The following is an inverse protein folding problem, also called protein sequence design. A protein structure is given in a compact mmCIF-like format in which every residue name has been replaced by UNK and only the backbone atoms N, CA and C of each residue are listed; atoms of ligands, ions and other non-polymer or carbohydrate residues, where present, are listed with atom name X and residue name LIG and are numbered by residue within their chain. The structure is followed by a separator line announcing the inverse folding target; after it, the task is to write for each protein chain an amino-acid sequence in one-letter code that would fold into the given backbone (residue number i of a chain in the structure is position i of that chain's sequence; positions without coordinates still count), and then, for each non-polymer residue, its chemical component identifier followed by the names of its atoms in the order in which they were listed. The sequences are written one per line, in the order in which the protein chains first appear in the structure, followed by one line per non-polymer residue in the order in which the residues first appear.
data_IF_788600075846
#
_entry.id   IF_788600075846
#
_cell.length_a   1.000
_cell.length_b   1.000
_cell.length_c   1.000
_cell.angle_alpha   90.00
_cell.angle_beta   90.00
_cell.angle_gamma   90.00
#
_symmetry.space_group_name_H-M   'P 1'
#
loop_
_entity.id
_entity.type
_entity.pdbx_description
1 polymer ?
#
# COMPACT_ATOMS: atom_id res chain seq x y z
N UNK A 1 -1.01 -14.32 17.07
CA UNK A 1 -1.49 -14.40 15.93
C UNK A 1 -0.94 -15.39 14.96
N UNK A 2 0.08 -15.55 14.61
CA UNK A 2 0.54 -16.21 13.45
C UNK A 2 0.32 -18.17 13.90
N UNK A 3 1.06 -18.20 14.89
CA UNK A 3 0.45 -19.63 15.44
C UNK A 3 -0.49 -20.65 15.68
N UNK A 4 -1.56 -19.54 15.96
CA UNK A 4 -2.77 -19.83 16.35
C UNK A 4 -4.03 -19.36 15.57
N UNK A 5 -4.02 -18.54 15.15
CA UNK A 5 -4.97 -17.83 14.39
C UNK A 5 -4.80 -18.30 12.74
N UNK A 6 -3.45 -17.59 11.88
CA UNK A 6 -3.29 -17.92 10.36
C UNK A 6 -3.16 -19.82 10.26
N UNK A 7 -2.86 -20.73 11.42
CA UNK A 7 -2.48 -21.75 10.67
C UNK A 7 -3.13 -22.72 11.06
N UNK A 8 -4.51 -22.13 12.12
CA UNK A 8 -5.98 -23.35 12.61
C UNK A 8 -6.42 -24.10 11.71
N UNK A 9 -6.98 -23.40 10.45
CA UNK A 9 -8.03 -23.53 9.59
C UNK A 9 -7.13 -24.93 8.65
N UNK A 10 -5.77 -24.68 8.57
CA UNK A 10 -5.01 -25.80 7.87
C UNK A 10 -4.32 -26.88 9.07
N UNK A 11 -3.92 -26.71 9.90
CA UNK A 11 -4.08 -27.84 10.69
C UNK A 11 -4.66 -28.41 11.15
N UNK A 12 -6.17 -28.06 11.07
CA UNK A 12 -7.31 -28.75 11.67
C UNK A 12 -7.85 -29.62 10.35
N UNK A 13 -7.45 -29.12 9.22
CA UNK A 13 -8.10 -29.86 7.90
C UNK A 13 -9.27 -29.43 7.77
N UNK A 14 -9.08 -28.07 8.06
CA UNK A 14 -10.72 -27.58 7.86
C UNK A 14 -11.83 -27.40 8.71
N UNK A 15 -11.68 -28.35 9.99
CA UNK A 15 -12.73 -28.50 10.65
C UNK A 15 -12.85 -26.64 11.10
N UNK A 16 -11.49 -26.28 12.15
CA UNK A 16 -11.67 -25.15 12.62
C UNK A 16 -11.71 -23.64 11.66
N UNK A 17 -12.67 -22.70 11.96
CA UNK A 17 -12.38 -21.48 11.48
C UNK A 17 -11.60 -20.45 12.60
N UNK A 18 -11.40 -19.65 11.73
CA UNK A 18 -10.70 -18.53 13.00
C UNK A 18 -11.42 -17.12 12.41
N UNK A 19 -12.44 -16.80 12.54
CA UNK A 19 -12.84 -15.13 12.17
C UNK A 19 -12.55 -14.28 13.35
N UNK A 20 -11.42 -13.80 13.30
CA UNK A 20 -10.82 -12.56 13.85
C UNK A 20 -9.99 -11.77 13.40
N UNK A 21 -10.78 -10.47 13.60
CA UNK A 21 -10.12 -8.90 12.95
C UNK A 21 -9.12 -8.43 13.94
N UNK A 22 -7.53 -8.28 13.85
CA UNK A 22 -6.66 -7.63 14.06
C UNK A 22 -6.32 -6.45 14.06
N UNK A 23 -6.74 -5.23 14.51
CA UNK A 23 -6.95 -3.67 13.80
C UNK A 23 -6.00 -2.79 15.03
N UNK A 24 -5.51 -1.86 14.26
CA UNK A 24 -4.96 -0.68 14.62
C UNK A 24 -4.45 0.09 14.00
N UNK A 25 -3.91 1.66 14.20
CA UNK A 25 -3.13 2.34 13.40
C UNK A 25 -1.03 1.29 13.11
N UNK A 26 -0.79 1.90 11.85
CA UNK A 26 0.40 1.20 11.56
C UNK A 26 1.12 2.07 11.08
N UNK A 27 2.59 1.77 10.95
CA UNK A 27 3.27 2.83 9.71
C UNK A 27 3.82 4.26 10.90
N UNK A 28 4.38 5.25 10.07
CA UNK A 28 4.71 6.66 11.27
C UNK A 28 3.21 7.20 11.50
N UNK A 29 3.50 7.73 12.70
CA UNK A 29 2.89 9.40 13.14
C UNK A 29 3.75 10.85 13.19
N UNK A 30 3.08 11.30 14.20
CA UNK A 30 4.07 12.74 14.44
C UNK A 30 4.86 12.57 15.52
N UNK A 31 6.23 12.58 15.03
CA UNK A 31 7.43 12.56 16.34
C UNK A 31 7.07 11.82 17.85
N UNK A 32 7.11 10.33 17.08
CA UNK A 32 6.90 9.16 17.88
C UNK A 32 8.16 8.45 18.29
N UNK A 33 8.98 9.25 17.62
CA UNK A 33 10.38 8.39 17.32
C UNK A 33 10.34 6.68 17.06
N UNK A 34 11.46 5.94 17.18
CA UNK A 34 11.46 4.49 16.62
C UNK A 34 10.78 3.78 16.85
N UNK A 35 10.35 3.29 18.33
CA UNK A 35 9.32 2.05 18.92
C UNK A 35 8.36 2.48 18.79
N UNK A 36 7.58 3.18 18.07
CA UNK A 36 6.45 3.76 17.83
C UNK A 36 6.46 3.84 16.19
N UNK A 37 6.53 3.69 15.44
CA UNK A 37 6.88 4.35 14.10
C UNK A 37 7.07 3.55 12.91
N UNK A 38 6.76 2.04 13.19
CA UNK A 38 7.20 0.48 12.38
C UNK A 38 5.98 0.10 11.41
N UNK A 39 6.43 0.38 10.55
CA UNK A 39 5.66 -0.37 9.56
C UNK A 39 5.11 -2.04 9.63
N UNK A 40 4.96 -2.90 9.63
CA UNK A 40 4.52 -4.23 9.69
C UNK A 40 3.46 -4.88 9.02
N UNK A 41 3.57 -4.37 7.91
CA UNK A 41 2.31 -4.85 6.75
C UNK A 41 3.30 -5.98 5.89
N UNK A 42 4.43 -5.60 5.69
CA UNK A 42 5.67 -6.69 4.99
C UNK A 42 5.77 -8.17 6.01
N UNK A 43 6.27 -8.13 7.67
CA UNK A 43 5.79 -8.70 8.64
C UNK A 43 4.89 -9.97 8.43
N UNK A 44 3.72 -9.04 9.06
CA UNK A 44 2.11 -10.00 8.55
C UNK A 44 2.09 -10.57 7.30
N UNK A 45 2.48 -9.85 5.62
CA UNK A 45 2.44 -10.97 4.64
C UNK A 45 3.59 -11.49 4.37
N UNK A 46 4.10 -11.87 5.72
CA UNK A 46 5.09 -13.02 5.02
C UNK A 46 4.34 -14.68 5.74
N UNK A 47 3.29 -14.52 6.46
CA UNK A 47 2.63 -15.26 6.78
C UNK A 47 1.55 -16.38 6.30
N UNK A 48 1.24 -17.59 5.47
CA UNK A 48 0.07 -18.06 4.95
C UNK A 48 -1.02 -18.42 6.16
N UNK A 49 -2.19 -18.41 5.59
CA UNK A 49 -3.60 -17.66 6.28
C UNK A 49 -3.95 -16.88 6.92
N UNK A 50 -3.05 -15.93 6.51
CA UNK A 50 -3.15 -14.39 6.81
C UNK A 50 -4.10 -13.71 5.83
N UNK A 51 -4.81 -12.74 5.63
CA UNK A 51 -5.00 -11.83 5.21
C UNK A 51 -4.53 -10.22 5.66
N UNK A 52 -3.91 -9.70 5.11
CA UNK A 52 -3.25 -8.32 5.33
C UNK A 52 -4.01 -7.16 4.43
N UNK A 53 -4.57 -5.80 5.25
CA UNK A 53 -5.59 -4.77 4.00
C UNK A 53 -4.90 -3.83 4.95
N UNK A 54 -4.77 -2.47 3.90
CA UNK A 54 -4.33 -1.38 4.26
C UNK A 54 -5.61 0.06 3.63
N UNK A 55 -6.26 0.25 4.23
CA UNK A 55 -6.63 1.35 4.04
C UNK A 55 -6.24 2.44 3.65
N UNK A 56 -6.77 3.42 2.70
CA UNK A 56 -6.51 5.00 2.05
C UNK A 56 -7.16 5.96 2.14
N UNK A 57 -8.52 6.00 2.44
CA UNK A 57 -9.32 6.18 2.16
C UNK A 57 -10.93 6.11 3.75
N UNK A 58 -11.24 7.25 3.77
CA UNK A 58 -12.71 7.01 4.65
C UNK A 58 -13.60 5.86 3.81
N UNK A 59 -14.06 5.69 2.72
CA UNK A 59 -14.75 4.79 2.26
C UNK A 59 -13.85 3.10 1.87
N UNK A 60 -12.34 3.76 1.74
CA UNK A 60 -11.76 2.43 2.07
C UNK A 60 -11.74 1.40 3.01
N UNK A 61 -11.84 2.76 4.32
CA UNK A 61 -12.10 2.20 5.87
C UNK A 61 -13.35 1.41 6.26
N UNK A 62 -14.23 2.07 5.75
CA UNK A 62 -15.74 1.67 6.08
C UNK A 62 -15.88 0.05 5.33
N UNK A 63 -14.94 -0.24 3.53
CA UNK A 63 -15.80 -0.98 2.84
C UNK A 63 -14.67 -2.15 3.42
N UNK A 64 -13.50 -2.10 3.54
CA UNK A 64 -12.41 -3.12 4.09
C UNK A 64 -12.57 -3.70 5.13
N UNK A 65 -13.23 -2.85 6.25
CA UNK A 65 -13.08 -3.64 7.41
C UNK A 65 -14.66 -3.74 7.82
N UNK A 66 -15.67 -3.76 7.24
CA UNK A 66 -17.14 -4.65 7.27
C UNK A 66 -16.48 -5.93 6.29
N UNK A 67 -16.03 -5.96 5.43
CA UNK A 67 -15.40 -7.05 4.66
C UNK A 67 -14.31 -8.26 5.71
N UNK A 68 -13.81 -7.54 6.44
CA UNK A 68 -12.78 -8.24 7.21
C UNK A 68 -13.42 -9.03 8.10
N UNK A 69 -14.67 -8.32 8.87
CA UNK A 69 -15.08 -8.48 10.01
C UNK A 69 -16.46 -10.07 9.74
N UNK A 70 -16.67 -9.47 8.16
CA UNK A 70 -16.98 -10.79 7.88
C UNK A 70 -16.76 -11.88 7.03
N UNK A 71 -15.13 -12.08 7.40
CA UNK A 71 -14.69 -13.19 6.80
C UNK A 71 -14.19 -13.84 7.76
N UNK A 72 -14.00 -15.20 6.96
CA UNK A 72 -14.17 -16.45 8.05
C UNK A 72 -12.58 -16.88 8.53
N UNK A 73 -11.87 -16.01 7.93
CA UNK A 73 -10.25 -16.22 8.41
C UNK A 73 -9.29 -15.08 9.47
N UNK A 74 -8.66 -14.89 9.76
CA UNK A 74 -7.79 -13.90 10.29
C UNK A 74 -7.16 -13.01 9.51
N UNK A 75 -8.00 -11.54 9.91
CA UNK A 75 -8.00 -10.68 9.02
C UNK A 75 -6.66 -9.47 9.59
N UNK A 76 -5.79 -9.11 9.61
CA UNK A 76 -4.58 -8.31 9.92
C UNK A 76 -5.31 -6.91 9.24
N UNK A 77 -5.75 -5.88 10.26
CA UNK A 77 -6.44 -4.11 9.33
C UNK A 77 -5.58 -3.56 9.80
N UNK A 78 -4.39 -3.17 9.10
CA UNK A 78 -3.38 -2.46 9.21
C UNK A 78 -4.03 -0.73 8.94
N UNK A 79 -3.99 0.09 10.14
CA UNK A 79 -4.75 1.54 10.15
C UNK A 79 -3.24 2.60 9.79
N UNK A 80 -4.29 4.04 9.80
CA UNK A 80 -2.99 4.69 9.86
C UNK A 80 -3.62 6.36 10.65
N UNK A 81 -2.80 6.12 11.26
CA UNK A 81 -2.67 7.53 12.82
C UNK A 81 -2.65 8.48 11.85
N UNK A 82 -2.15 8.96 10.93
CA UNK A 82 -1.84 10.30 10.25
C UNK A 82 -3.60 10.72 9.75
N UNK A 83 -3.65 9.36 8.86
CA UNK A 83 -5.05 9.62 8.11
C UNK A 83 -6.67 9.60 9.16
N UNK A 84 -6.47 9.29 10.33
CA UNK A 84 -7.79 9.32 10.62
C UNK A 84 -8.99 10.68 11.13
N UNK A 85 -7.68 11.70 11.09
CA UNK A 85 -8.48 13.49 10.66
C UNK A 85 -9.23 13.33 9.40
N UNK A 86 -8.63 12.72 8.03
CA UNK A 86 -8.81 13.00 7.29
C UNK A 86 -10.33 12.70 6.70
N UNK A 87 -10.88 13.51 5.73
CA UNK A 87 -12.71 13.60 5.52
C UNK A 87 -12.43 13.21 4.25
N UNK A 88 -13.62 12.16 3.57
CA UNK A 88 -13.91 11.98 2.21
C UNK A 88 -15.65 11.50 2.28
N UNK A 89 -16.07 11.42 0.63
CA UNK A 89 -17.13 10.56 0.97
C UNK A 89 -17.28 9.21 1.32
N UNK A 90 -17.99 9.00 2.05
CA UNK A 90 -18.33 7.44 2.27
C UNK A 90 -19.53 7.16 2.04
N UNK A 91 -19.57 5.66 1.38
CA UNK A 91 -21.19 5.30 0.81
C UNK A 91 -22.36 5.10 1.84
N UNK A 92 -23.24 5.66 1.82
CA UNK A 92 -23.95 5.55 2.96
C UNK A 92 -24.78 4.16 3.33
N UNK A 93 -24.79 3.19 2.17
CA UNK A 93 -25.03 2.03 2.04
C UNK A 93 -24.47 1.39 3.37
N UNK A 94 -25.54 0.61 4.45
CA UNK A 94 -25.39 -0.14 5.62
C UNK A 94 -24.69 -1.51 4.92
N UNK A 95 -25.26 -1.63 3.77
CA UNK A 95 -23.94 -2.81 3.06
C UNK A 95 -22.72 -2.59 2.40
N UNK A 96 -22.32 -2.09 2.45
CA UNK A 96 -21.28 -1.17 1.61
C UNK A 96 -19.90 -2.10 1.75
N UNK A 97 -19.25 -3.14 1.35
CA UNK A 97 -18.18 -3.74 1.11
C UNK A 97 -17.19 -3.37 0.36
N UNK A 98 -16.12 -3.70 0.07
CA UNK A 98 -15.06 -3.64 -0.68
C UNK A 98 -14.67 -5.06 -0.42
N UNK A 99 -14.27 -6.02 -1.70
CA UNK A 99 -13.49 -7.07 -1.63
C UNK A 99 -12.27 -7.08 -1.53
N UNK A 100 -12.09 -8.20 -0.94
CA UNK A 100 -10.12 -8.33 -0.07
C UNK A 100 -9.76 -8.81 -1.33
N UNK A 101 -8.29 -8.38 -1.90
CA UNK A 101 -7.78 -9.00 -2.80
C UNK A 101 -8.27 -7.60 -3.81
N UNK A 102 -8.55 -6.88 -4.04
CA UNK A 102 -8.91 -6.10 -5.07
C UNK A 102 -8.45 -4.87 -4.73
N UNK A 103 -7.68 -3.83 -6.18
CA UNK A 103 -6.99 -2.93 -6.00
C UNK A 103 -8.05 -1.95 -6.23
N UNK A 104 -7.67 -0.57 -6.48
CA UNK A 104 -8.41 0.46 -6.64
C UNK A 104 -7.81 1.28 -7.69
N UNK A 105 -8.00 1.17 -9.32
CA UNK A 105 -7.19 3.00 -9.68
C UNK A 105 -7.88 3.99 -9.39
N UNK A 106 -6.86 4.91 -8.16
CA UNK A 106 -7.50 5.84 -7.66
C UNK A 106 -7.08 6.92 -8.23
N UNK A 107 -6.66 7.02 -9.85
CA UNK A 107 -6.48 8.21 -11.12
C UNK A 107 -5.87 6.98 -12.50
N UNK A 108 -6.88 7.53 -13.38
CA UNK A 108 -6.11 7.43 -14.63
C UNK A 108 -4.83 7.80 -15.17
N UNK A 109 -4.05 6.66 -15.62
CA UNK A 109 -3.06 7.89 -16.74
C UNK A 109 -2.58 6.84 -17.25
N UNK A 110 -1.35 7.05 -18.48
CA UNK A 110 -0.70 6.77 -19.46
C UNK A 110 0.82 6.25 -19.97
N UNK A 111 1.33 7.70 -18.78
CA UNK A 111 2.90 7.68 -19.10
C UNK A 111 3.94 6.99 -17.75
N UNK A 112 3.09 6.67 -16.65
CA UNK A 112 3.43 6.21 -15.58
C UNK A 112 2.66 5.67 -14.28
N UNK A 113 3.01 4.59 -14.09
CA UNK A 113 2.06 3.94 -12.92
C UNK A 113 2.87 4.36 -11.43
N UNK A 114 1.86 4.55 -10.35
CA UNK A 114 2.36 4.71 -9.18
C UNK A 114 1.38 3.36 -8.41
N UNK A 115 2.43 2.58 -8.10
CA UNK A 115 1.52 1.81 -7.03
C UNK A 115 1.96 2.43 -5.39
N UNK A 116 0.69 3.30 -4.36
CA UNK A 116 0.97 3.79 -3.35
C UNK A 116 -0.12 2.82 -2.03
N UNK A 117 0.32 2.43 -0.97
CA UNK A 117 -0.58 2.22 -0.05
C UNK A 117 -0.91 3.40 1.07
N UNK A 118 -1.74 3.04 1.77
CA UNK A 118 -2.11 3.81 3.04
C UNK A 118 -1.69 5.34 3.13
N UNK A 119 -1.07 5.96 4.18
CA UNK A 119 -0.71 7.61 3.98
C UNK A 119 -0.01 7.81 2.29
N UNK A 120 0.49 6.98 1.66
CA UNK A 120 1.56 7.38 0.59
C UNK A 120 0.50 7.33 -0.33
N UNK A 121 -1.04 7.36 -0.55
CA UNK A 121 -1.90 7.29 -1.57
C UNK A 121 -2.34 8.93 -1.62
N UNK A 122 -2.75 9.47 -0.98
CA UNK A 122 -2.70 10.68 -0.88
C UNK A 122 -1.23 11.26 -1.39
N UNK A 123 -0.05 11.26 -1.22
CA UNK A 123 1.05 12.21 -1.95
C UNK A 123 0.83 11.45 -3.36
N UNK A 124 0.85 9.99 -3.66
CA UNK A 124 0.72 9.90 -5.07
C UNK A 124 -0.37 10.86 -5.58
N UNK A 125 -0.98 11.04 -5.34
CA UNK A 125 -1.88 11.65 -6.12
C UNK A 125 -1.93 13.20 -6.38
N UNK A 126 -1.36 13.75 -4.97
CA UNK A 126 -0.70 15.27 -5.26
C UNK A 126 0.70 15.17 -6.28
N UNK A 127 1.37 14.28 -6.06
CA UNK A 127 2.69 14.18 -6.82
C UNK A 127 1.95 13.92 -8.61
N UNK A 128 0.74 13.09 -8.98
CA UNK A 128 0.79 12.74 -10.14
C UNK A 128 -0.11 13.76 -10.88
N UNK A 129 -1.18 15.17 -9.56
CA UNK A 129 -1.30 16.17 -10.29
C UNK A 129 -0.42 17.53 -11.01
N UNK A 130 0.83 17.32 -9.83
CA UNK A 130 2.24 18.07 -10.28
C UNK A 130 2.88 17.70 -11.61
N UNK A 131 3.10 16.35 -11.75
CA UNK A 131 3.39 15.84 -12.93
C UNK A 131 2.81 16.09 -13.95
N UNK A 132 1.62 16.24 -13.99
CA UNK A 132 0.64 16.87 -15.01
C UNK A 132 0.54 17.81 -15.44
N UNK A 133 0.78 19.12 -14.21
CA UNK A 133 0.84 20.72 -14.64
C UNK A 133 2.22 20.66 -15.25
N UNK A 134 2.97 20.55 -14.20
CA UNK A 134 4.40 21.14 -14.15
C UNK A 134 5.38 19.76 -15.55
N UNK A 135 4.84 19.11 -16.33
CA UNK A 135 5.65 18.14 -17.17
C UNK A 135 5.13 17.70 -18.28
N UNK A 136 3.62 17.80 -18.23
CA UNK A 136 2.33 17.05 -19.14
C UNK A 136 3.01 15.37 -19.28
N UNK A 137 3.21 15.18 -17.06
CA UNK A 137 3.24 13.85 -17.60
C UNK A 137 1.97 12.93 -16.57
N UNK A 138 1.27 11.86 -17.43
CA UNK A 138 -0.02 10.97 -17.30
C UNK A 138 0.17 9.73 -15.90
N UNK A 139 0.05 10.52 -14.90
CA UNK A 139 0.44 9.43 -14.24
C UNK A 139 -0.77 8.30 -13.38
N UNK A 140 -0.52 7.64 -13.69
CA UNK A 140 -1.27 6.44 -13.28
C UNK A 140 -1.24 6.59 -11.56
N UNK A 141 -2.18 6.08 -10.48
CA UNK A 141 -2.32 5.96 -9.05
C UNK A 141 -3.13 4.75 -9.24
N UNK A 142 -2.31 3.80 -8.25
CA UNK A 142 -3.18 2.46 -8.23
C UNK A 142 -2.77 2.44 -6.18
N UNK A 143 -3.85 1.67 -5.69
CA UNK A 143 -3.74 1.78 -4.45
C UNK A 143 -4.32 -0.19 -4.37
N UNK A 144 -3.63 -0.49 -3.70
CA UNK A 144 -3.45 -2.05 -3.85
C UNK A 144 -5.06 -2.19 -2.52
N UNK A 145 -4.72 -1.83 -1.68
CA UNK A 145 -5.91 -1.48 -0.72
C UNK A 145 -6.07 -3.21 0.60
N UNK A 146 -5.66 -4.29 -0.29
CA UNK A 146 -4.70 -5.31 0.35
C UNK A 146 -3.47 -5.80 -0.03
N UNK A 147 -2.52 -5.77 1.14
CA UNK A 147 -1.39 -6.62 0.52
C UNK A 147 -1.57 -7.98 0.89
N UNK A 148 -2.02 -8.83 1.23
CA UNK A 148 -2.05 -10.41 1.20
C UNK A 148 -4.06 -10.85 0.96
N UNK A 149 -3.84 -11.19 -0.40
CA UNK A 149 -3.18 -11.50 -1.42
C UNK A 149 -3.37 -9.92 -2.17
N UNK A 150 -2.41 -10.13 -2.83
CA UNK A 150 -2.32 -8.70 -3.79
C UNK A 150 -2.53 -8.71 -5.06
N UNK A 151 -3.44 -8.01 -5.23
CA UNK A 151 -4.24 -7.48 -7.13
C UNK A 151 -3.14 -7.42 -7.77
N UNK A 152 -2.27 -8.22 -8.03
CA UNK A 152 -1.09 -8.01 -9.48
C UNK A 152 -1.70 -7.75 -10.64
N UNK A 153 -2.81 -8.28 -10.87
CA UNK A 153 -2.86 -8.59 -12.30
C UNK A 153 -3.80 -6.97 -12.43
N UNK A 154 -4.42 -6.46 -11.80
CA UNK A 154 -4.63 -4.61 -11.61
C UNK A 154 -3.07 -3.85 -12.30
N UNK A 155 -2.19 -4.24 -11.22
CA UNK A 155 -0.95 -3.37 -11.61
C UNK A 155 -0.42 -4.09 -12.66
N UNK A 156 -0.35 -5.42 -13.10
CA UNK A 156 0.37 -5.59 -14.66
C UNK A 156 -0.08 -5.06 -15.35
N UNK A 157 -1.59 -4.79 -15.64
CA UNK A 157 -2.60 -4.25 -16.48
C UNK A 157 -1.88 -2.84 -16.76
N UNK A 158 -2.05 -2.32 -15.70
CA UNK A 158 -1.82 -0.46 -15.66
C UNK A 158 0.01 -0.40 -16.29
N UNK A 159 0.57 -1.09 -15.57
CA UNK A 159 1.86 -1.37 -16.55
C UNK A 159 2.21 -1.61 -17.86
N UNK A 160 1.31 -2.42 -18.42
CA UNK A 160 1.57 -2.81 -20.23
C UNK A 160 0.28 -1.85 -20.65
N UNK A 161 -0.11 -0.28 -19.93
CA UNK A 161 -0.55 0.61 -20.83
C UNK A 161 0.64 1.80 -20.42
N UNK A 162 1.39 1.68 -18.86
CA UNK A 162 2.54 3.05 -18.82
C UNK A 162 3.43 2.68 -19.46
N UNK A 163 4.20 1.04 -19.05
CA UNK A 163 5.55 1.05 -19.20
C UNK A 163 6.56 1.32 -18.06
N UNK A 164 6.46 1.91 -17.00
CA UNK A 164 7.45 2.33 -16.21
C UNK A 164 6.26 2.33 -14.59
N UNK A 165 7.11 2.25 -13.65
CA UNK A 165 6.24 1.84 -12.40
C UNK A 165 7.31 2.74 -10.99
N UNK A 166 6.50 3.65 -10.16
CA UNK A 166 7.06 3.93 -9.35
C UNK A 166 6.52 3.36 -7.57
N UNK A 167 6.83 2.78 -6.69
CA UNK A 167 6.09 2.25 -5.21
C UNK A 167 6.62 3.00 -4.68
N UNK A 168 5.70 3.55 -3.94
CA UNK A 168 5.30 4.23 -2.60
C UNK A 168 4.97 3.98 -1.55
N UNK A 169 5.65 3.68 -0.28
CA UNK A 169 5.13 3.09 0.78
C UNK A 169 6.20 3.24 1.71
N UNK A 170 5.56 3.12 3.33
CA UNK A 170 6.37 3.60 4.64
C UNK A 170 7.30 2.93 5.50
N UNK A 171 6.94 1.45 5.23
CA UNK A 171 7.99 0.37 5.79
C UNK A 171 9.62 0.99 4.93
N UNK A 172 10.31 0.55 5.54
CA UNK A 172 11.90 0.16 5.21
C UNK A 172 12.19 -0.32 3.86
N UNK A 173 12.62 0.06 2.80
CA UNK A 173 13.05 -0.81 1.68
C UNK A 173 13.84 -2.11 1.49
N UNK A 174 13.99 -2.66 2.51
CA UNK A 174 14.53 -3.72 2.67
C UNK A 174 13.57 -5.11 3.31
N UNK A 175 13.59 -5.80 2.08
CA UNK A 175 12.18 -7.32 2.71
C UNK A 175 10.96 -6.42 2.74
N UNK A 176 10.49 -5.55 1.92
CA UNK A 176 9.29 -4.83 2.00
C UNK A 176 8.13 -5.24 0.86
N UNK A 177 6.98 -5.06 1.29
CA UNK A 177 6.06 -5.19 0.02
C UNK A 177 6.57 -4.63 -1.04
N UNK A 178 7.29 -3.84 -1.84
CA UNK A 178 7.44 -2.61 -2.25
C UNK A 178 8.68 -3.90 -2.96
N UNK A 179 9.26 -4.49 -2.78
CA UNK A 179 10.47 -5.82 -3.54
C UNK A 179 9.24 -6.96 -4.26
N UNK A 180 8.39 -7.27 -3.10
CA UNK A 180 7.62 -8.27 -3.67
C UNK A 180 6.86 -7.93 -5.23
N UNK A 181 6.48 -6.54 -5.12
CA UNK A 181 5.52 -5.99 -6.33
C UNK A 181 6.35 -6.15 -7.21
N UNK A 182 7.85 -5.92 -7.13
CA UNK A 182 8.85 -5.36 -7.97
C UNK A 182 9.11 -6.59 -8.38
N UNK A 183 9.31 -8.05 -7.79
CA UNK A 183 9.42 -9.20 -8.59
C UNK A 183 8.04 -9.69 -8.63
N UNK A 184 7.23 -9.65 -8.65
CA UNK A 184 6.30 -10.05 -9.69
C UNK A 184 5.64 -9.23 -10.74
N UNK A 185 6.25 -7.96 -10.71
CA UNK A 185 6.04 -7.26 -11.88
C UNK A 185 7.20 -7.48 -12.81
N UNK A 186 8.70 -7.96 -12.22
CA UNK A 186 9.33 -8.25 -13.47
C UNK A 186 9.00 -9.78 -13.60
N UNK A 187 8.22 -10.81 -12.85
CA UNK A 187 7.52 -12.19 -13.14
C UNK A 187 6.78 -12.00 -14.62
N UNK A 188 6.07 -11.14 -14.36
CA UNK A 188 4.92 -10.80 -15.35
C UNK A 188 4.80 -9.97 -16.30
N UNK A 189 5.43 -8.80 -16.38
CA UNK A 189 5.51 -7.54 -16.85
C UNK A 189 6.85 -6.95 -17.38
N UNK A 190 7.57 -8.17 -17.07
CA UNK A 190 9.11 -7.34 -17.71
C UNK A 190 9.51 -6.94 -19.22
N UNK A 191 9.12 -7.52 -20.03
CA UNK A 191 9.14 -7.02 -21.35
C UNK A 191 8.08 -5.84 -21.64
N UNK A 192 7.53 -5.41 -20.87
CA UNK A 192 6.34 -4.02 -20.98
C UNK A 192 7.53 -3.12 -20.23
N UNK A 193 8.32 -2.98 -19.59
CA UNK A 193 9.00 -1.79 -18.84
C UNK A 193 9.95 -1.40 -19.52
N UNK A 194 9.99 0.25 -19.68
CA UNK A 194 10.82 0.62 -20.65
C UNK A 194 11.95 1.31 -19.27
N UNK A 195 11.86 1.60 -17.97
CA UNK A 195 12.74 1.81 -17.05
C UNK A 195 12.90 1.02 -15.89
N UNK A 196 13.87 1.04 -15.30
CA UNK A 196 13.84 0.53 -14.08
C UNK A 196 12.95 0.88 -13.06
N UNK A 197 12.18 -0.26 -12.31
CA UNK A 197 10.96 0.46 -10.97
C UNK A 197 11.98 0.60 -9.97
N UNK A 198 11.64 1.84 -9.55
CA UNK A 198 11.93 2.82 -8.47
C UNK A 198 11.00 2.91 -6.95
N UNK A 199 11.52 2.50 -6.69
CA UNK A 199 10.78 2.55 -4.64
C UNK A 199 11.24 3.98 -3.69
N UNK A 200 10.20 4.63 -3.46
CA UNK A 200 10.08 5.72 -2.43
C UNK A 200 9.73 4.67 -0.94
N UNK A 201 10.72 4.86 0.11
CA UNK A 201 10.11 4.28 1.14
C UNK A 201 11.17 4.99 2.22
N UNK A 202 10.33 4.74 3.72
CA UNK A 202 11.05 5.19 4.77
C UNK A 202 12.76 5.05 4.59
N UNK A 203 13.79 5.95 4.73
CA UNK A 203 15.19 5.08 4.80
C UNK A 203 15.69 4.35 5.63
N UNK A 204 16.64 3.77 5.30
CA UNK A 204 16.78 1.99 6.30
C UNK A 204 17.85 3.01 7.46
N UNK A 205 16.85 2.99 8.76
CA UNK A 205 17.82 3.85 9.86
C UNK A 205 15.96 3.60 10.88
N UNK A 206 16.35 3.51 12.40
CA UNK A 206 15.22 4.18 12.92
C UNK A 206 14.92 5.48 12.95
N UNK A 207 13.60 5.25 12.97
CA UNK A 207 12.61 6.75 13.37
C UNK A 207 13.05 7.68 14.08
N UNK A 208 13.52 8.77 13.42
CA UNK A 208 14.65 9.83 14.35
C UNK A 208 13.07 11.27 14.79
N UNK A 209 13.55 11.14 15.95
CA UNK A 209 12.19 12.35 16.61
C UNK A 209 12.43 13.90 16.36
N UNK A 210 13.46 14.35 15.68
CA UNK A 210 13.87 15.36 15.88
C UNK A 210 13.07 15.72 13.98
N UNK A 211 11.64 16.82 14.32
CA UNK A 211 11.11 17.23 13.18
C UNK A 211 12.05 17.24 11.65
N UNK A 212 12.68 18.08 11.41
CA UNK A 212 13.81 18.24 10.19
C UNK A 212 14.01 16.89 10.10
N UNK A 213 14.61 15.57 10.59
CA UNK A 213 15.17 14.09 10.20
C UNK A 213 13.98 13.61 10.04
N UNK A 214 12.68 13.74 11.02
CA UNK A 214 11.39 12.44 10.65
C UNK A 214 11.13 12.97 9.20
N UNK A 215 11.25 14.51 8.74
CA UNK A 215 10.60 14.92 7.08
C UNK A 215 11.57 13.92 6.18
N UNK A 216 12.41 14.05 6.96
CA UNK A 216 13.77 14.02 5.94
C UNK A 216 14.04 11.78 5.80
N UNK A 217 13.04 11.03 7.00
CA UNK A 217 13.48 10.02 6.51
C UNK A 217 12.11 9.37 6.24
N UNK A 218 10.87 10.11 6.21
CA UNK A 218 9.71 9.38 5.71
C UNK A 218 9.59 9.63 3.80
N UNK A 219 8.82 8.97 3.13
CA UNK A 219 8.61 9.38 1.99
C UNK A 219 7.70 10.95 1.53
N UNK A 220 7.78 11.40 0.91
CA UNK A 220 7.03 12.76 0.16
C UNK A 220 6.78 13.30 -0.92
N UNK A 221 6.26 13.67 -1.22
CA UNK A 221 5.65 14.46 -2.57
C UNK A 221 6.61 14.58 -3.77
N UNK A 222 7.81 15.58 -3.37
CA UNK A 222 8.84 15.40 -3.61
C UNK A 222 9.85 14.43 -3.86
N UNK A 223 10.34 13.45 -3.07
CA UNK A 223 10.52 12.18 -3.37
C UNK A 223 9.99 11.72 -4.45
N UNK A 224 8.40 11.56 -4.50
CA UNK A 224 7.44 10.47 -5.07
C UNK A 224 7.82 11.10 -6.83
N UNK A 225 7.98 12.96 -7.06
CA UNK A 225 8.29 13.52 -8.00
C UNK A 225 9.43 12.75 -8.82
N UNK A 226 10.20 13.40 -7.84
CA UNK A 226 11.83 12.95 -8.57
C UNK A 226 11.89 11.63 -8.93
N UNK A 227 11.49 10.21 -8.45
CA UNK A 227 11.45 8.76 -8.96
C UNK A 227 10.47 9.06 -9.95
N UNK A 228 9.77 9.74 -10.44
CA UNK A 228 8.50 9.62 -11.64
C UNK A 228 9.42 9.95 -12.66
N UNK A 229 9.86 11.43 -12.07
CA UNK A 229 11.27 12.34 -13.36
C UNK A 229 12.16 11.29 -13.68
N UNK A 230 12.87 10.53 -13.09
CA UNK A 230 13.56 9.31 -13.17
C UNK A 230 13.30 8.11 -14.00
N UNK A 231 12.01 7.95 -13.75
CA UNK A 231 11.59 6.90 -14.82
C UNK A 231 11.10 7.42 -16.09
N UNK A 232 11.19 8.62 -16.24
CA UNK A 232 10.54 9.19 -17.33
C UNK A 232 11.60 9.83 -18.35
N UNK A 233 12.56 10.00 -17.75
CA UNK A 233 13.95 10.63 -18.33
C UNK A 233 13.76 12.17 -18.30
N UNK A 234 13.46 12.64 -17.43
CA UNK A 234 12.74 14.47 -17.47
C UNK A 234 13.34 15.21 -15.97
#
# INVERSE_FOLDING_TARGET
IINHAAKMLYMSGGEFKVPIVFRGPNGSAFQVSSQHSQALEAFYANFPGLKVVMPSTAADAKGLLKSAIRDDNPVIFMEQERMYGMKGEVPEDEDFTIPLGVADIKREGKDCTIVARSMTVPMALEAAEKMQQEFDVSVEVIDPRTIKPLDIDTIVASIKKTNRLVIAEESHSFASVGAEITYQVMDHAFDYLDAPIKRVSTVEAPMPYAKNLEAAALPSVDKIIAAVKEVCYI
#
